data_IF_089255637461
#
_entry.id   IF_089255637461
#
_cell.length_a   1.000
_cell.length_b   1.000
_cell.length_c   1.000
_cell.angle_alpha   90.00
_cell.angle_beta   90.00
_cell.angle_gamma   90.00
#
_symmetry.space_group_name_H-M   'P 1'
#
loop_
_entity.id
_entity.type
_entity.pdbx_description
1 polymer ?
#
# COMPACT_ATOMS: atom_id res chain seq x y z
N UNK A 1 11.58 9.59 8.66
CA UNK A 1 10.70 9.14 9.15
C UNK A 1 11.09 7.92 9.79
N UNK A 2 10.54 7.20 10.44
CA UNK A 2 10.91 6.32 11.62
C UNK A 2 10.81 5.17 10.88
N UNK A 3 11.92 4.37 10.57
CA UNK A 3 11.82 3.17 9.57
C UNK A 3 11.44 1.96 10.42
N UNK A 4 10.61 1.11 9.84
CA UNK A 4 10.04 -0.47 10.46
C UNK A 4 10.95 -1.59 10.31
N UNK A 5 11.41 -2.04 11.11
CA UNK A 5 12.60 -3.38 10.85
C UNK A 5 11.74 -3.86 10.33
N UNK A 6 12.10 -4.75 8.68
CA UNK A 6 11.86 -5.52 7.97
C UNK A 6 11.34 -6.90 8.66
N UNK A 7 11.55 -6.97 9.76
CA UNK A 7 11.79 -8.76 10.45
C UNK A 7 10.85 -8.43 11.51
N UNK A 8 10.51 -7.35 11.75
CA UNK A 8 9.43 -7.06 12.64
C UNK A 8 7.63 -7.31 11.84
N UNK A 9 8.03 -6.57 10.88
CA UNK A 9 7.16 -6.75 10.09
C UNK A 9 6.53 -7.97 9.46
N UNK A 10 7.77 -8.75 8.65
CA UNK A 10 7.41 -9.87 8.74
C UNK A 10 7.14 -11.16 9.54
N UNK A 11 7.30 -11.20 11.11
CA UNK A 11 7.05 -12.04 12.23
C UNK A 11 5.29 -11.14 12.36
N UNK A 12 5.13 -9.88 12.47
CA UNK A 12 3.50 -9.45 12.17
C UNK A 12 2.74 -10.61 11.44
N UNK A 13 3.30 -10.23 10.27
CA UNK A 13 2.35 -10.36 8.49
C UNK A 13 2.29 -12.33 8.88
N UNK A 14 3.06 -12.57 9.40
CA UNK A 14 3.71 -14.43 9.29
C UNK A 14 2.31 -14.91 10.63
N UNK A 15 2.30 -13.97 11.39
CA UNK A 15 1.23 -14.34 12.45
C UNK A 15 -0.23 -14.01 12.21
N UNK A 16 0.01 -12.69 11.33
CA UNK A 16 -1.40 -12.59 10.90
C UNK A 16 -2.05 -13.22 9.47
N UNK A 17 -0.61 -13.85 8.97
CA UNK A 17 -1.67 -14.99 8.16
C UNK A 17 -2.86 -15.63 8.05
N UNK A 18 -3.23 -16.42 9.14
CA UNK A 18 -4.26 -17.54 9.25
C UNK A 18 -5.63 -16.57 9.01
N UNK A 19 -5.52 -15.27 9.81
CA UNK A 19 -7.04 -14.86 9.89
C UNK A 19 -7.37 -13.46 8.68
N UNK A 20 -5.89 -13.30 7.74
CA UNK A 20 -5.69 -12.08 7.29
C UNK A 20 -7.12 -11.69 6.29
N UNK A 21 -7.23 -13.29 5.77
CA UNK A 21 -8.45 -12.78 4.42
C UNK A 21 -9.98 -12.75 5.02
N UNK A 22 -10.49 -13.28 6.25
CA UNK A 22 -11.37 -12.84 7.29
C UNK A 22 -11.60 -11.82 7.44
N UNK A 23 -10.14 -10.78 7.87
CA UNK A 23 -10.18 -9.47 8.55
C UNK A 23 -9.91 -8.02 7.65
N UNK A 24 -9.09 -8.61 5.94
CA UNK A 24 -9.17 -7.80 5.39
C UNK A 24 -9.88 -7.31 4.35
N UNK A 25 -11.31 -6.70 4.62
CA UNK A 25 -12.16 -5.90 3.99
C UNK A 25 -11.65 -4.67 3.87
N UNK A 26 -10.92 -3.99 4.29
CA UNK A 26 -10.25 -2.59 3.76
C UNK A 26 -9.43 -2.20 2.32
N UNK A 27 -8.54 -4.18 2.48
CA UNK A 27 -7.62 -5.03 1.11
C UNK A 27 -8.35 -4.79 0.01
N UNK A 28 -10.02 -5.59 0.62
CA UNK A 28 -10.82 -5.72 -0.66
C UNK A 28 -11.62 -4.93 -1.07
N UNK A 29 -11.42 -3.54 -0.56
CA UNK A 29 -12.67 -2.51 -0.55
C UNK A 29 -11.52 -1.81 -2.10
N UNK A 30 -10.00 -1.44 -1.32
CA UNK A 30 -8.76 -1.02 -2.03
C UNK A 30 -8.54 -1.44 -3.37
N UNK A 31 -8.56 -2.64 -3.23
CA UNK A 31 -8.19 -3.69 -4.35
C UNK A 31 -9.30 -3.75 -5.47
N UNK A 32 -10.46 -3.28 -5.36
CA UNK A 32 -11.80 -3.38 -5.83
C UNK A 32 -11.73 -2.03 -6.68
N UNK A 33 -11.58 -0.68 -5.63
CA UNK A 33 -11.18 0.55 -6.19
C UNK A 33 -10.26 0.70 -7.11
N UNK A 34 -8.97 0.24 -7.25
CA UNK A 34 -7.67 -0.01 -7.50
C UNK A 34 -8.36 -0.38 -9.04
N UNK A 35 -8.66 -1.98 -9.28
CA UNK A 35 -9.51 -2.69 -10.44
C UNK A 35 -10.26 -1.75 -11.26
N UNK A 36 -11.26 -1.10 -10.91
CA UNK A 36 -12.78 -0.26 -10.82
C UNK A 36 -11.29 0.77 -12.28
N UNK A 37 -10.62 1.32 -11.50
CA UNK A 37 -9.73 2.76 -12.08
C UNK A 37 -8.81 2.06 -13.65
N UNK A 38 -8.55 0.71 -13.16
CA UNK A 38 -7.75 -0.02 -14.30
C UNK A 38 -8.41 -0.46 -15.64
N UNK A 39 -9.90 -0.52 -15.44
CA UNK A 39 -10.67 -0.88 -15.93
C UNK A 39 -10.85 -0.18 -17.43
N UNK A 40 -10.90 0.90 -17.66
CA UNK A 40 -11.09 1.87 -18.93
C UNK A 40 -9.85 1.68 -20.07
N UNK A 41 -8.70 1.08 -18.95
CA UNK A 41 -7.21 1.14 -19.04
C UNK A 41 -7.17 -0.14 -20.62
N UNK A 42 -6.35 0.15 -21.44
CA UNK A 42 -5.90 -1.19 -22.77
C UNK A 42 -4.97 -1.52 -22.32
N UNK A 43 -4.44 -2.35 -21.29
CA UNK A 43 -2.97 -2.87 -21.36
C UNK A 43 -2.61 -4.06 -21.77
N UNK A 44 -1.83 -4.47 -22.47
CA UNK A 44 -1.14 -5.65 -23.06
C UNK A 44 -0.24 -6.34 -22.01
N UNK A 45 0.12 -7.33 -21.06
CA UNK A 45 0.99 -7.80 -20.49
C UNK A 45 1.35 -9.27 -20.74
N UNK A 46 2.16 -9.35 -20.60
CA UNK A 46 3.65 -10.74 -20.37
C UNK A 46 3.17 -11.44 -19.07
N UNK A 47 4.05 -9.77 -17.88
CA UNK A 47 4.56 -10.35 -16.97
C UNK A 47 3.95 -8.97 -16.20
N UNK A 48 3.45 -9.91 -15.45
CA UNK A 48 2.53 -9.18 -14.18
C UNK A 48 2.80 -9.61 -12.64
N UNK A 49 3.50 -8.35 -11.57
CA UNK A 49 3.54 -8.51 -10.20
C UNK A 49 2.35 -8.09 -9.53
N UNK A 50 2.27 -8.69 -8.55
CA UNK A 50 1.62 -8.68 -7.53
C UNK A 50 2.49 -8.29 -6.25
N UNK A 51 2.17 -7.15 -6.21
CA UNK A 51 3.50 -7.00 -5.11
C UNK A 51 2.95 -6.29 -3.55
N UNK A 52 2.87 -7.37 -2.68
CA UNK A 52 2.40 -6.91 -1.31
C UNK A 52 1.10 -8.06 -1.67
N UNK A 53 1.52 -9.34 -2.12
CA UNK A 53 0.49 -10.15 -2.88
C UNK A 53 -0.40 -10.97 -1.22
N UNK A 54 0.17 -10.76 -0.47
CA UNK A 54 -0.11 -11.02 0.97
C UNK A 54 -0.60 -12.85 0.83
N UNK A 55 -2.06 -13.09 1.40
CA UNK A 55 -2.96 -14.25 0.44
C UNK A 55 -3.53 -14.16 -0.75
N UNK A 56 -3.17 -13.86 -1.86
CA UNK A 56 -3.34 -13.49 -3.03
C UNK A 56 -4.85 -13.12 -3.53
N UNK A 57 -5.49 -12.41 -3.42
CA UNK A 57 -6.74 -12.42 -3.66
C UNK A 57 -6.12 -11.22 -4.86
N UNK A 58 -5.98 -9.86 -4.96
CA UNK A 58 -5.48 -9.57 -5.78
C UNK A 58 -4.64 -10.48 -7.71
N UNK A 59 -3.86 -11.14 -6.90
CA UNK A 59 -3.20 -11.99 -7.87
C UNK A 59 -4.38 -12.90 -8.43
N UNK A 60 -5.25 -13.56 -7.90
CA UNK A 60 -6.54 -14.15 -8.83
C UNK A 60 -7.01 -13.47 -9.95
N UNK A 61 -7.53 -12.02 -9.28
CA UNK A 61 -8.05 -10.66 -10.33
C UNK A 61 -7.26 -10.64 -11.08
N UNK A 62 -5.78 -10.61 -10.84
CA UNK A 62 -4.99 -10.14 -12.43
C UNK A 62 -5.34 -11.53 -13.36
N UNK A 63 -4.88 -12.48 -12.79
CA UNK A 63 -4.88 -13.83 -13.42
C UNK A 63 -6.43 -13.98 -14.23
N UNK A 64 -7.49 -13.70 -14.09
CA UNK A 64 -8.29 -13.27 -14.56
C UNK A 64 -8.42 -11.88 -15.93
N UNK A 65 -8.00 -11.05 -15.33
CA UNK A 65 -7.88 -10.05 -16.09
C UNK A 65 -6.91 -9.89 -17.11
N UNK A 66 -5.69 -10.53 -16.94
CA UNK A 66 -5.02 -10.63 -17.79
C UNK A 66 -4.56 -12.13 -18.36
N UNK A 67 -5.88 -13.12 -19.00
CA UNK A 67 -5.52 -14.11 -18.95
C UNK A 67 -4.53 -14.79 -19.47
N UNK A 68 -3.75 -14.30 -20.10
CA UNK A 68 -2.16 -14.86 -20.85
C UNK A 68 -1.19 -14.39 -20.29
N UNK A 69 -1.43 -13.84 -19.61
CA UNK A 69 0.01 -13.21 -18.65
C UNK A 69 0.53 -13.98 -17.32
N UNK A 70 1.74 -13.97 -17.27
CA UNK A 70 2.23 -14.95 -16.14
C UNK A 70 2.53 -13.75 -14.71
N UNK A 71 1.47 -14.12 -14.06
CA UNK A 71 1.62 -13.26 -12.99
C UNK A 71 2.33 -13.93 -11.47
N UNK A 72 3.13 -13.10 -11.01
CA UNK A 72 4.16 -13.51 -9.86
C UNK A 72 3.41 -12.72 -8.63
N UNK A 73 3.06 -13.38 -7.87
CA UNK A 73 2.97 -12.87 -6.32
C UNK A 73 4.47 -12.97 -5.40
N UNK A 74 4.55 -11.39 -5.44
CA UNK A 74 5.99 -11.32 -4.37
C UNK A 74 5.43 -10.80 -3.23
N UNK A 75 5.47 -11.18 -1.66
CA UNK A 75 5.28 -10.66 -0.56
C UNK A 75 7.26 -11.00 0.42
N UNK A 76 6.75 -10.18 1.17
CA UNK A 76 8.05 -10.22 2.65
C UNK A 76 7.92 -11.46 3.22
N UNK A 77 6.34 -11.82 3.32
CA UNK A 77 5.82 -13.31 4.31
C UNK A 77 6.06 -14.38 3.33
N UNK A 78 6.36 -15.20 3.90
CA UNK A 78 6.37 -16.39 3.18
C UNK A 78 4.64 -17.20 3.90
N UNK A 79 4.41 -17.22 5.21
CA UNK A 79 3.10 -17.16 5.75
C UNK A 79 2.43 -17.05 4.84
N UNK A 80 2.12 -15.91 4.26
CA UNK A 80 1.08 -15.07 3.64
C UNK A 80 0.63 -15.63 2.40
N UNK A 81 2.32 -16.26 1.47
CA UNK A 81 2.28 -16.65 0.16
C UNK A 81 1.59 -18.38 0.53
N UNK A 82 1.63 -18.72 1.59
CA UNK A 82 1.56 -20.27 1.66
C UNK A 82 -0.53 -20.25 1.53
N UNK A 83 -0.98 -19.03 2.12
CA UNK A 83 -2.31 -19.44 2.03
C UNK A 83 -2.81 -18.94 0.81
N UNK A 84 -1.83 -18.77 -0.29
CA UNK A 84 -3.01 -18.94 -1.68
C UNK A 84 -3.33 -20.10 -1.96
N UNK A 85 -4.83 -20.07 -1.61
CA UNK A 85 -5.86 -21.16 -2.44
C UNK A 85 -5.66 -21.30 -3.98
N UNK A 86 -4.71 -22.15 -4.67
CA UNK A 86 -5.23 -22.30 -6.22
C UNK A 86 -5.79 -23.43 -6.57
N UNK A 87 -7.02 -22.92 -7.13
CA UNK A 87 -7.60 -24.20 -7.90
C UNK A 87 -6.21 -24.52 -9.08
N UNK A 88 -6.90 -25.78 -9.78
CA UNK A 88 -5.76 -26.29 -10.00
C UNK A 88 -4.86 -26.23 -11.49
N UNK A 89 -5.15 -25.16 -12.51
CA UNK A 89 -4.93 -24.84 -13.35
C UNK A 89 -4.36 -23.38 -13.48
N UNK A 90 -2.87 -23.34 -13.56
CA UNK A 90 -2.54 -21.68 -13.87
C UNK A 90 -2.24 -20.86 -12.62
N UNK A 91 -1.71 -21.53 -11.45
CA UNK A 91 -1.06 -20.97 -10.47
C UNK A 91 -0.33 -19.56 -10.58
N UNK A 92 -0.58 -18.11 -9.97
CA UNK A 92 0.33 -17.35 -9.89
C UNK A 92 2.12 -17.93 -9.38
N UNK A 93 3.10 -17.71 -9.44
CA UNK A 93 4.14 -18.03 -9.01
C UNK A 93 4.23 -16.98 -7.87
N UNK A 94 4.79 -18.02 -6.57
CA UNK A 94 4.56 -17.03 -5.72
C UNK A 94 6.34 -17.46 -5.33
N UNK A 95 6.92 -15.37 -4.83
CA UNK A 95 8.10 -15.39 -4.77
C UNK A 95 8.34 -14.84 -3.37
N UNK A 96 9.08 -15.35 -2.50
CA UNK A 96 9.46 -14.38 -1.57
C UNK A 96 10.08 -13.33 -1.31
N UNK A 97 9.81 -11.84 -1.28
CA UNK A 97 10.96 -10.77 -1.54
C UNK A 97 10.74 -9.77 -0.69
N UNK A 98 11.68 -8.84 -0.88
CA UNK A 98 11.48 -7.82 -0.11
C UNK A 98 11.18 -6.66 -1.30
N UNK A 99 10.37 -5.85 -0.99
CA UNK A 99 9.67 -4.64 -2.79
C UNK A 99 11.18 -4.13 -2.65
N UNK A 100 12.17 -3.58 -1.81
CA UNK A 100 13.07 -2.79 -1.81
C UNK A 100 14.24 -3.57 -2.58
N UNK A 101 14.20 -4.64 -2.97
CA UNK A 101 14.75 -5.11 -3.79
C UNK A 101 14.72 -6.80 -4.61
N UNK A 102 13.90 -6.21 -5.67
CA UNK A 102 13.31 -6.84 -6.37
C UNK A 102 13.78 -8.29 -7.55
N UNK A 103 13.57 -9.51 -7.04
CA UNK A 103 14.17 -10.37 -8.06
C UNK A 103 13.98 -10.37 -9.09
N UNK A 104 14.16 -9.00 -9.85
CA UNK A 104 13.55 -9.54 -11.28
C UNK A 104 14.70 -8.55 -12.21
N UNK A 105 14.61 -8.37 -13.47
CA UNK A 105 16.04 -7.86 -14.27
C UNK A 105 15.04 -6.36 -14.35
N UNK A 106 16.17 -5.56 -14.91
CA UNK A 106 15.79 -4.36 -15.77
C UNK A 106 14.57 -4.36 -16.82
N UNK A 107 13.44 -3.84 -17.15
CA UNK A 107 12.64 -3.71 -18.01
C UNK A 107 12.38 -5.14 -18.21
N UNK A 108 11.95 -5.42 -17.32
CA UNK A 108 11.07 -7.08 -17.55
C UNK A 108 10.00 -7.26 -17.16
N UNK A 109 9.04 -6.31 -16.83
CA UNK A 109 8.08 -6.22 -16.00
C UNK A 109 6.54 -5.63 -17.18
N UNK A 110 5.80 -6.09 -17.34
CA UNK A 110 4.74 -5.07 -17.69
C UNK A 110 3.42 -4.45 -16.92
N UNK A 111 3.29 -5.00 -15.86
CA UNK A 111 2.44 -4.54 -14.95
C UNK A 111 2.76 -4.62 -13.02
N UNK A 112 3.25 -3.73 -12.69
CA UNK A 112 3.29 -4.00 -10.79
C UNK A 112 2.05 -3.37 -10.84
N UNK A 113 1.13 -4.36 -9.72
CA UNK A 113 0.00 -4.02 -8.69
C UNK A 113 0.27 -4.19 -7.54
N UNK A 114 0.48 -2.90 -6.43
CA UNK A 114 0.78 -3.15 -4.87
C UNK A 114 -0.66 -2.04 -4.44
N UNK A 115 -1.23 -3.10 -3.87
CA UNK A 115 -2.35 -2.86 -3.13
C UNK A 115 -1.94 -2.87 -1.65
N UNK A 116 -2.20 -1.43 -1.22
CA UNK A 116 -1.99 -1.48 0.44
C UNK A 116 -0.27 -1.60 0.90
N UNK A 117 0.47 -1.61 -0.10
CA UNK A 117 1.48 -2.20 0.60
C UNK A 117 2.57 -0.64 1.27
N UNK A 118 2.54 0.63 0.41
CA UNK A 118 3.11 1.28 0.77
C UNK A 118 3.25 2.24 2.27
N UNK A 119 1.98 1.91 2.79
CA UNK A 119 1.93 2.49 4.32
C UNK A 119 2.78 1.63 5.21
N UNK A 120 2.91 0.40 4.67
CA UNK A 120 4.10 -0.81 5.39
C UNK A 120 5.28 -0.90 4.90
N UNK A 121 6.04 -0.33 3.99
CA UNK A 121 7.68 -0.12 4.08
C UNK A 121 8.16 1.05 4.36
N UNK A 122 9.18 0.69 4.70
CA UNK A 122 10.66 1.98 5.56
C UNK A 122 10.83 2.90 4.30
N UNK A 123 11.62 2.71 3.47
CA UNK A 123 11.89 3.31 2.55
C UNK A 123 10.65 3.26 1.11
N UNK A 124 9.89 4.60 1.16
CA UNK A 124 9.19 4.12 -0.27
C UNK A 124 9.54 5.09 -1.37
N UNK A 125 10.86 5.70 -1.42
CA UNK A 125 11.83 5.85 -2.29
C UNK A 125 12.17 4.93 -2.78
N UNK A 126 12.52 4.09 -1.96
CA UNK A 126 13.34 2.61 -2.29
C UNK A 126 12.50 1.98 -3.17
N UNK A 127 11.64 1.49 -2.65
CA UNK A 127 11.07 0.75 -3.19
C UNK A 127 9.99 1.16 -4.73
N UNK A 128 9.99 2.37 -4.99
CA UNK A 128 9.63 3.20 -6.14
C UNK A 128 10.65 2.85 -7.09
N UNK A 129 11.84 2.97 -6.82
CA UNK A 129 13.02 2.90 -7.70
C UNK A 129 13.04 1.23 -7.75
N UNK A 130 12.92 0.57 -7.38
CA UNK A 130 12.87 -0.69 -7.84
C UNK A 130 11.23 -0.95 -8.77
N UNK A 131 10.43 -0.66 -8.07
CA UNK A 131 9.75 -0.78 -9.11
C UNK A 131 9.85 0.06 -10.74
N UNK A 132 10.35 1.12 -10.49
CA UNK A 132 11.04 1.92 -12.12
C UNK A 132 11.76 1.34 -12.86
N UNK A 133 13.06 0.46 -11.94
CA UNK A 133 14.11 -0.37 -12.44
C UNK A 133 13.33 -1.63 -12.89
N UNK A 134 12.34 -2.02 -12.64
CA UNK A 134 11.69 -3.58 -13.47
C UNK A 134 10.68 -3.30 -14.16
N UNK A 135 10.22 -2.05 -14.55
CA UNK A 135 8.86 -2.07 -15.29
C UNK A 135 9.55 -1.63 -16.82
N UNK A 136 9.03 -2.23 -17.75
CA UNK A 136 9.38 -1.95 -19.24
C UNK A 136 8.64 -0.18 -19.37
N UNK A 137 9.57 -0.02 -20.45
CA UNK A 137 9.13 1.80 -20.75
C UNK A 137 7.77 1.94 -20.80
N UNK A 138 6.90 1.10 -21.51
CA UNK A 138 5.52 1.48 -21.09
C UNK A 138 4.81 0.18 -20.45
N UNK A 139 5.70 0.07 -19.14
CA UNK A 139 4.83 -0.56 -17.80
C UNK A 139 4.09 0.27 -17.04
N UNK A 140 3.75 -0.29 -16.81
CA UNK A 140 1.84 0.07 -15.45
C UNK A 140 2.75 -0.45 -13.97
N UNK A 141 2.74 0.82 -13.62
CA UNK A 141 2.52 0.57 -11.67
C UNK A 141 1.08 1.41 -11.11
N UNK A 142 0.26 0.07 -11.09
CA UNK A 142 -1.00 0.76 -10.12
C UNK A 142 -0.79 0.55 -8.73
N UNK A 143 -1.09 1.07 -7.60
CA UNK A 143 -1.01 1.03 -6.31
C UNK A 143 -2.61 1.66 -5.41
N UNK A 144 -2.78 1.38 -4.45
CA UNK A 144 -3.40 2.11 -3.67
C UNK A 144 -2.10 2.41 -2.21
N UNK A 145 -2.66 3.59 -1.27
CA UNK A 145 -2.15 3.79 -0.30
C UNK A 145 -2.69 4.07 1.05
N UNK A 146 -2.31 4.85 1.90
CA UNK A 146 -3.11 5.95 2.50
C UNK A 146 -2.89 7.09 2.71
N UNK A 147 -3.53 8.11 3.05
CA UNK A 147 -3.30 9.06 3.27
C UNK A 147 -3.57 10.30 4.44
N UNK A 148 -3.12 11.36 4.80
CA UNK A 148 -2.65 11.85 6.14
C UNK A 148 -3.76 12.08 7.18
N UNK A 149 -4.96 11.97 6.32
CA UNK A 149 -6.27 11.76 7.53
C UNK A 149 -6.49 10.58 7.76
N UNK A 150 -5.92 9.40 7.18
CA UNK A 150 -6.23 8.24 8.24
C UNK A 150 -5.81 7.91 9.75
N UNK A 151 -6.89 7.16 10.01
CA UNK A 151 -6.69 6.81 11.53
C UNK A 151 -6.82 8.29 13.06
N UNK A 152 -7.52 9.65 12.26
CA UNK A 152 -7.27 10.29 12.68
C UNK A 152 -7.76 10.13 14.99
N UNK A 153 -8.57 9.37 14.74
CA UNK A 153 -8.92 9.26 15.86
C UNK A 153 -8.52 8.17 16.88
N UNK A 154 -7.29 7.30 16.17
CA UNK A 154 -6.79 6.54 17.06
C UNK A 154 -5.71 7.72 17.48
N UNK A 155 -5.28 7.96 16.17
CA UNK A 155 -3.93 9.06 16.75
C UNK A 155 -4.51 10.15 18.23
N UNK A 156 -5.30 10.50 18.01
CA UNK A 156 -6.20 11.22 19.39
C UNK A 156 -6.27 11.08 20.36
N UNK A 157 -6.47 9.42 20.03
CA UNK A 157 -6.20 8.39 20.99
C UNK A 157 -5.19 8.22 21.81
N UNK A 158 -4.47 7.67 21.20
CA UNK A 158 -2.97 7.85 21.72
C UNK A 158 -2.02 9.50 21.97
N UNK A 159 -2.28 10.59 21.48
CA UNK A 159 -1.48 11.35 21.73
C UNK A 159 -1.71 12.02 23.51
N UNK A 160 -0.21 12.21 23.69
CA UNK A 160 0.55 12.60 24.37
C UNK A 160 0.13 11.56 26.07
N UNK A 161 0.24 10.44 25.72
CA UNK A 161 0.70 8.96 26.19
C UNK A 161 1.61 8.87 26.71
N UNK A 162 3.28 8.82 25.62
CA UNK A 162 4.43 9.08 25.86
C UNK A 162 4.67 9.61 24.46
N UNK A 163 6.14 9.91 24.62
CA UNK A 163 6.82 10.63 23.29
C UNK A 163 7.04 9.93 21.83
N UNK A 164 6.40 9.03 22.12
CA UNK A 164 6.77 8.10 21.08
C UNK A 164 5.33 7.77 20.08
N UNK A 165 5.71 7.35 18.88
CA UNK A 165 5.14 7.60 17.84
C UNK A 165 3.98 6.22 17.77
N UNK A 166 2.66 6.11 18.03
CA UNK A 166 1.50 4.60 17.97
C UNK A 166 1.18 4.72 17.15
N UNK A 167 0.70 5.36 15.89
CA UNK A 167 0.08 5.64 14.64
C UNK A 167 1.10 5.95 13.59
N UNK A 168 1.28 5.08 12.50
CA UNK A 168 2.08 5.55 11.42
C UNK A 168 1.78 7.31 10.92
N UNK A 169 2.70 7.99 10.28
CA UNK A 169 2.14 9.12 9.34
C UNK A 169 2.00 8.74 7.94
N UNK A 170 1.15 9.00 7.48
CA UNK A 170 1.07 8.94 5.82
C UNK A 170 1.26 9.84 5.25
N UNK A 171 2.25 9.87 4.13
CA UNK A 171 2.30 11.01 3.36
C UNK A 171 0.87 11.77 2.37
N UNK A 172 1.11 12.57 1.72
CA UNK A 172 -0.18 12.87 1.31
C UNK A 172 0.11 12.41 -0.12
N UNK A 173 -0.70 13.13 -1.27
CA UNK A 173 -0.92 12.24 -2.43
C UNK A 173 0.22 13.07 -3.27
N UNK A 174 0.58 14.47 -3.09
CA UNK A 174 1.51 15.30 -3.40
C UNK A 174 2.75 14.83 -3.00
N UNK A 175 3.02 14.77 -2.01
CA UNK A 175 4.27 14.33 -1.50
C UNK A 175 4.85 12.70 -2.54
N UNK A 176 4.06 11.77 -2.69
CA UNK A 176 3.46 10.61 -3.31
C UNK A 176 3.80 10.82 -4.69
N UNK A 177 3.21 11.97 -5.18
CA UNK A 177 3.58 12.21 -6.69
C UNK A 177 4.68 11.83 -6.99
N UNK A 178 5.08 13.44 -6.34
CA UNK A 178 6.57 13.58 -6.40
C UNK A 178 7.74 12.46 -5.99
N UNK A 179 7.52 11.54 -5.24
CA UNK A 179 8.48 10.75 -5.25
C UNK A 179 8.27 9.65 -6.29
N UNK A 180 7.07 9.60 -6.95
CA UNK A 180 7.12 8.76 -8.19
C UNK A 180 7.65 9.50 -9.19
N UNK A 181 7.40 10.74 -9.45
CA UNK A 181 8.45 11.06 -10.35
C UNK A 181 9.69 11.29 -10.40
N UNK A 182 10.47 11.00 -8.87
CA UNK A 182 11.64 11.17 -8.45
C UNK A 182 12.07 9.70 -8.63
N UNK A 183 11.05 8.89 -8.53
CA UNK A 183 11.95 7.57 -8.60
C UNK A 183 12.30 7.30 -10.12
N UNK A 184 11.70 7.90 -11.12
CA UNK A 184 11.56 7.68 -12.74
C UNK A 184 10.73 6.94 -13.68
N UNK A 185 9.34 7.34 -12.71
CA UNK A 185 8.09 6.66 -13.23
C UNK A 185 8.11 8.20 -14.04
N UNK A 186 6.69 7.98 -15.09
CA UNK A 186 6.01 8.63 -15.44
C UNK A 186 4.64 9.47 -15.44
N UNK A 187 4.58 10.09 -15.67
CA UNK A 187 3.27 10.86 -15.66
C UNK A 187 1.53 9.72 -15.02
N UNK A 188 2.62 10.48 -13.44
CA UNK A 188 1.33 9.81 -12.16
C UNK A 188 0.39 10.62 -12.44
N UNK A 189 -0.63 9.94 -11.90
CA UNK A 189 -1.89 10.30 -11.72
C UNK A 189 -2.84 9.26 -10.68
N UNK A 190 -3.05 10.50 -9.66
CA UNK A 190 -3.28 10.27 -8.00
C UNK A 190 -5.04 11.01 -7.96
N UNK A 191 -5.95 10.09 -7.40
CA UNK A 191 -7.27 10.32 -6.40
C UNK A 191 -7.14 9.91 -5.24
N UNK A 192 -8.33 10.42 -4.35
CA UNK A 192 -8.26 9.99 -3.25
C UNK A 192 -9.87 10.10 -2.86
N UNK A 193 -10.60 8.51 -2.60
CA UNK A 193 -11.47 8.38 -1.98
C UNK A 193 -11.61 8.46 -0.69
N UNK A 194 -12.77 8.91 0.48
CA UNK A 194 -12.88 8.34 1.96
C UNK A 194 -13.39 7.75 2.40
N UNK A 195 -13.25 6.83 3.33
CA UNK A 195 -14.16 5.67 3.74
C UNK A 195 -14.39 5.94 5.23
N UNK A 196 -15.15 5.48 5.59
CA UNK A 196 -15.79 5.41 6.87
C UNK A 196 -15.72 4.34 7.55
N UNK A 197 -15.40 3.53 8.58
CA UNK A 197 -15.43 2.70 8.99
C UNK A 197 -16.07 2.59 10.44
N UNK A 198 -17.20 1.70 10.77
CA UNK A 198 -17.85 1.87 12.23
C UNK A 198 -17.74 0.60 12.67
N UNK A 199 -17.67 0.36 14.07
CA UNK A 199 -16.92 -0.33 15.02
C UNK A 199 -17.99 -0.37 16.20
N UNK A 200 -18.64 -1.29 16.51
CA UNK A 200 -19.09 -1.35 18.06
C UNK A 200 -18.16 -1.54 18.94
N UNK A 201 -17.33 -1.53 19.16
CA UNK A 201 -16.19 -1.22 20.09
C UNK A 201 -14.48 -1.19 19.83
N UNK A 202 -14.16 -0.55 20.38
CA UNK A 202 -12.61 -0.27 20.32
C UNK A 202 -11.73 -1.51 20.25
N UNK A 203 -12.07 -2.37 20.56
CA UNK A 203 -11.66 -4.10 20.99
C UNK A 203 -11.75 -4.63 19.52
N UNK A 204 -12.53 -4.61 18.48
CA UNK A 204 -13.03 -4.86 17.45
C UNK A 204 -11.89 -3.89 16.54
N UNK A 205 -11.97 -3.26 16.53
CA UNK A 205 -10.66 -2.28 15.53
C UNK A 205 -9.29 -2.80 16.05
N UNK A 206 -8.96 -3.20 17.14
CA UNK A 206 -8.02 -3.62 17.75
C UNK A 206 -7.29 -5.12 16.97
N UNK A 207 -8.91 -5.76 17.28
CA UNK A 207 -8.49 -7.04 16.51
C UNK A 207 -8.41 -6.92 15.11
N UNK A 208 -9.32 -6.39 14.49
CA UNK A 208 -9.21 -6.49 12.76
C UNK A 208 -7.34 -5.86 12.10
N UNK A 209 -7.16 -4.33 13.54
CA UNK A 209 -5.51 -4.34 13.06
C UNK A 209 -4.47 -5.36 13.26
N UNK A 210 -4.75 -6.41 14.24
CA UNK A 210 -3.90 -7.40 14.47
C UNK A 210 -4.05 -8.09 13.67
N UNK A 211 -5.30 -8.54 12.99
CA UNK A 211 -5.35 -9.76 12.13
C UNK A 211 -4.94 -9.23 10.57
N UNK A 212 -4.81 -8.49 9.93
CA UNK A 212 -4.69 -7.79 9.25
C UNK A 212 -2.95 -7.32 9.36
N UNK A 213 -1.96 -7.39 10.54
CA UNK A 213 -0.67 -7.20 10.62
C UNK A 213 -0.62 -5.68 10.59
N UNK A 214 -1.88 -4.83 10.49
CA UNK A 214 -1.51 -3.19 10.68
C UNK A 214 -1.49 -2.75 12.29
N UNK A 215 -1.33 -3.34 13.28
CA UNK A 215 -0.27 -2.64 14.19
C UNK A 215 0.81 -2.36 14.16
N UNK A 216 1.04 -1.19 14.73
CA UNK A 216 2.21 0.14 15.03
C UNK A 216 3.25 -0.87 14.66
N UNK A 217 4.26 -0.78 13.40
CA UNK A 217 5.37 -1.26 12.86
C UNK A 217 6.58 -0.41 13.12
N UNK A 218 6.71 0.77 13.29
CA UNK A 218 7.27 1.82 13.52
C UNK A 218 8.43 1.40 14.33
N UNK A 219 9.78 1.55 13.90
CA UNK A 219 11.25 0.82 14.19
C UNK A 219 11.18 2.19 15.84
N UNK A 220 10.74 2.97 15.94
CA UNK A 220 10.92 3.74 17.36
C UNK A 220 9.95 3.40 18.39
N UNK A 221 8.83 2.31 17.84
CA UNK A 221 7.66 1.42 18.90
C UNK A 221 7.86 0.86 20.28
N UNK A 222 7.66 1.48 21.22
CA UNK A 222 8.05 0.72 22.20
C UNK A 222 8.37 -0.96 22.19
N UNK A 223 8.86 -1.56 22.41
CA UNK A 223 9.60 -2.72 22.35
C UNK A 223 9.07 -3.79 23.92
N UNK A 224 7.97 -2.89 24.47
CA UNK A 224 7.78 -3.91 25.57
C UNK A 224 5.97 -3.50 25.29
N UNK A 225 5.39 -4.60 26.46
CA UNK A 225 4.08 -4.20 26.28
C UNK A 225 3.56 -3.02 27.29
N UNK A 226 2.53 -2.43 26.35
CA UNK A 226 2.28 -0.78 26.90
C UNK A 226 1.68 -0.90 28.68
N UNK A 227 2.27 -0.51 29.46
CA UNK A 227 1.64 -0.81 30.92
C UNK A 227 0.06 -0.19 30.91
N UNK A 228 -0.49 -1.56 31.75
CA UNK A 228 -2.56 -1.11 32.01
C UNK A 228 -2.81 -0.32 32.06
N UNK A 229 -2.16 1.15 32.83
CA UNK A 229 -2.67 2.38 33.10
C UNK A 229 -2.70 3.35 31.72
N UNK A 230 -1.44 3.09 30.86
CA UNK A 230 -1.54 3.92 29.73
C UNK A 230 -2.70 3.42 28.98
N UNK A 231 -2.77 2.03 28.67
CA UNK A 231 -3.78 1.09 27.91
C UNK A 231 -5.04 2.13 28.41
N UNK A 232 -5.58 1.55 29.50
CA UNK A 232 -6.83 1.73 29.97
C UNK A 232 -7.30 3.50 29.51
N UNK A 233 -6.21 4.06 29.30
CA UNK A 233 -6.50 6.25 29.32
C UNK A 233 -6.91 5.85 27.53
N UNK A 234 -5.87 5.19 26.69
CA UNK A 234 -6.52 5.31 25.23
C UNK A 234 -7.61 4.23 25.42
N UNK A 235 -8.45 3.20 25.99
CA UNK A 235 -9.66 2.87 25.87
C UNK A 235 -10.60 3.85 26.49
N UNK A 236 -9.86 4.72 27.17
CA UNK A 236 -11.20 5.69 27.87
C UNK A 236 -11.70 6.58 26.48
N UNK A 237 -10.21 7.01 26.53
CA UNK A 237 -10.91 7.87 25.24
C UNK A 237 -11.57 7.95 23.85
N UNK A 238 -11.36 6.32 23.81
CA UNK A 238 -11.82 5.98 22.65
C UNK A 238 -13.09 5.37 22.98
N UNK A 239 -13.77 4.98 23.65
CA UNK A 239 -15.02 4.55 24.21
C UNK A 239 -16.04 5.96 24.73
N UNK A 240 -14.90 7.02 24.94
CA UNK A 240 -15.51 8.35 25.27
C UNK A 240 -15.97 9.30 23.72
N UNK A 241 -16.04 8.29 22.66
CA UNK A 241 -16.54 8.84 21.41
C UNK A 241 -17.79 8.45 21.21
N UNK A 242 -18.49 9.01 20.22
CA UNK A 242 -20.19 8.18 20.15
C UNK A 242 -20.27 6.72 19.81
N UNK A 243 -20.75 5.82 20.05
CA UNK A 243 -21.17 4.69 19.22
C UNK A 243 -21.60 4.41 17.87
N UNK A 244 -21.42 4.19 16.77
CA UNK A 244 -20.52 3.28 16.41
C UNK A 244 -18.97 4.13 16.80
N UNK A 245 -17.88 3.25 17.06
CA UNK A 245 -16.45 4.05 16.85
C UNK A 245 -16.37 4.65 15.36
N UNK A 246 -16.08 5.72 14.86
CA UNK A 246 -15.91 5.99 13.52
C UNK A 246 -14.21 6.20 13.01
N UNK A 247 -13.83 5.43 12.78
CA UNK A 247 -12.47 5.20 12.20
C UNK A 247 -12.38 5.60 10.53
N UNK A 248 -12.15 7.20 10.59
CA UNK A 248 -12.16 7.34 9.00
C UNK A 248 -10.58 7.00 8.35
N UNK A 249 -10.20 6.67 7.07
CA UNK A 249 -9.38 6.43 6.40
C UNK A 249 -9.60 7.07 4.86
N UNK A 250 -8.41 7.77 4.53
CA UNK A 250 -8.11 8.42 3.23
C UNK A 250 -8.05 7.44 2.37
N UNK A 251 -8.03 7.13 1.63
CA UNK A 251 -7.41 5.90 0.19
C UNK A 251 -7.02 6.50 -0.52
N UNK A 252 -5.91 6.49 -1.07
CA UNK A 252 -5.07 6.86 -1.87
C UNK A 252 -5.12 6.47 -3.13
N UNK A 253 -5.43 6.45 -4.51
CA UNK A 253 -5.10 5.15 -5.58
C UNK A 253 -4.68 6.19 -6.47
N UNK A 254 -3.32 4.99 -7.37
CA UNK A 254 -2.77 5.69 -8.23
C UNK A 254 -1.69 5.25 -9.21
N UNK A 255 -1.59 5.38 -10.39
CA UNK A 255 -1.14 4.67 -11.33
C UNK A 255 0.43 5.61 -12.31
N UNK A 256 1.57 5.09 -12.56
CA UNK A 256 2.22 5.80 -13.50
C UNK A 256 2.87 4.74 -14.32
N UNK A 257 3.72 4.91 -15.12
CA UNK A 257 3.97 4.30 -16.31
C UNK A 257 5.88 4.28 -16.43
N UNK A 258 6.24 3.40 -16.50
CA UNK A 258 7.62 2.72 -16.55
C UNK A 258 8.42 3.80 -18.05
N UNK A 259 9.71 3.79 -17.55
CA UNK A 259 10.85 4.94 -18.51
C UNK A 259 10.89 6.43 -18.08
N UNK A 260 12.02 6.29 -18.47
CA UNK A 260 12.88 7.74 -18.16
C UNK A 260 11.74 8.59 -18.20
N UNK A 261 11.90 9.61 -16.85
CA UNK A 261 11.27 10.60 -16.69
C UNK A 261 11.46 11.83 -18.15
N UNK A 262 10.41 12.48 -18.34
CA UNK A 262 10.25 13.48 -19.72
C UNK A 262 11.25 14.53 -19.15
N UNK A 263 12.58 14.07 -19.44
CA UNK A 263 13.66 15.71 -19.64
C UNK A 263 12.09 16.88 -19.49
N UNK A 264 12.72 17.60 -18.35
CA UNK A 264 11.77 18.62 -18.42
C UNK A 264 11.70 19.85 -19.72
N UNK A 265 11.16 19.61 -20.37
CA UNK A 265 11.03 20.87 -21.75
C UNK A 265 11.51 21.91 -20.88
N UNK A 266 12.66 22.57 -21.07
CA UNK A 266 13.35 23.87 -21.14
C UNK A 266 12.44 24.95 -21.09
N UNK A 267 12.02 25.68 -20.22
CA UNK A 267 11.46 27.07 -20.12
C UNK A 267 10.55 27.44 -21.64
N UNK A 268 9.59 27.11 -21.74
CA UNK A 268 8.57 27.33 -23.15
C UNK A 268 9.20 28.96 -23.07
N UNK A 269 10.23 29.39 -24.26
CA UNK A 269 9.86 30.88 -24.25
C UNK A 269 8.81 30.97 -25.22
N UNK A 270 7.31 31.74 -24.57
CA UNK A 270 6.29 32.22 -25.00
C UNK A 270 6.66 33.38 -26.25
N UNK A 271 7.18 33.40 -27.10
CA UNK A 271 7.23 35.11 -28.22
C UNK A 271 5.69 35.47 -27.65
N UNK A 272 5.90 37.01 -26.49
CA UNK A 272 4.62 37.41 -26.68
C UNK A 272 3.97 37.63 -27.97
N UNK A 273 4.92 38.18 -29.40
CA UNK A 273 4.49 39.05 -30.72
C UNK A 273 3.35 37.46 -30.99
N UNK A 274 3.48 36.36 -30.82
CA UNK A 274 2.50 35.09 -31.21
C UNK A 274 1.40 35.20 -30.62
N UNK A 275 0.89 36.09 -29.56
CA UNK A 275 -0.36 35.67 -28.80
C UNK A 275 -1.45 37.40 -29.16
N UNK A 276 -2.14 36.49 -30.26
CA UNK A 276 -2.89 38.13 -30.76
C UNK A 276 -3.07 38.31 -32.15
N UNK A 277 -3.17 38.08 -32.94
CA UNK A 277 -4.49 38.66 -34.10
C UNK A 277 -5.55 38.05 -34.43
#
# INVERSE_FOLDING_TARGET
>A
MPSCSNQALRQRLDAAAPLFTAHAFVHDITRDGLFDRLEPMTIRARDVVDLGAATGLSSRRLKSRFGGARVLAVDVSLAMLRQHTSGWLRKPSRIQADASALPFADNSIDVVFANLLLPFVDDVSRVLGEVARVLTEDGLFAFSSLGPDSLGALRRAFHGIDERDHVASFGDMHETGDQIVRAGLRDPVLDVDRLTLSYTSPESLFADLTATGARNSLAGRPKGLMGQSRWQIVMDRLFAQPLPLEIELELVYGHAFGGAPMQARGPIAIDPGSIGR
#
